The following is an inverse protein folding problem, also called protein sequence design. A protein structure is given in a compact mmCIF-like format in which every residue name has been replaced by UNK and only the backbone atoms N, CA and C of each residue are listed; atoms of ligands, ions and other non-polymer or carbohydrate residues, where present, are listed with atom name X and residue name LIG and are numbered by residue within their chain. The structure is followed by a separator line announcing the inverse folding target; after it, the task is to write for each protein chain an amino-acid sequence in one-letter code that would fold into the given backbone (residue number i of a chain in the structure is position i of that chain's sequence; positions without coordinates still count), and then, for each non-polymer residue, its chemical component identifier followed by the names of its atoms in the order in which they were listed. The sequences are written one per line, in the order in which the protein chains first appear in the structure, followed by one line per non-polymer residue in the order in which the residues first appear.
data_IF_901583797824
#
_entry.id   IF_901583797824
#
_cell.length_a   1.000
_cell.length_b   1.000
_cell.length_c   1.000
_cell.angle_alpha   90.00
_cell.angle_beta   90.00
_cell.angle_gamma   90.00
#
_symmetry.space_group_name_H-M   'P 1'
#
loop_
_entity.id
_entity.type
_entity.pdbx_description
1 polymer ?
#
# COMPACT_ATOMS: atom_id res chain seq x y z
N UNK A 1 32.02 5.51 0.92
CA UNK A 1 31.59 6.68 0.48
C UNK A 1 32.23 8.54 1.11
N UNK A 2 33.01 9.52 0.44
CA UNK A 2 33.04 10.41 0.80
C UNK A 2 32.50 11.75 1.01
N UNK A 3 32.87 12.54 2.29
CA UNK A 3 32.54 13.37 2.74
C UNK A 3 30.79 13.37 2.92
N UNK A 4 30.64 13.59 4.21
CA UNK A 4 29.12 13.12 4.54
C UNK A 4 28.48 14.45 3.86
N UNK A 5 27.40 13.68 3.64
CA UNK A 5 26.33 15.06 2.74
C UNK A 5 25.50 15.26 3.54
N UNK A 6 24.47 16.47 3.57
CA UNK A 6 23.41 16.54 4.07
C UNK A 6 22.11 15.07 4.41
N UNK A 7 21.31 15.27 5.45
CA UNK A 7 20.69 14.35 5.54
C UNK A 7 19.04 14.31 5.24
N UNK A 8 18.44 13.96 4.60
CA UNK A 8 17.28 14.43 4.15
C UNK A 8 15.88 13.68 5.29
N UNK A 9 14.91 14.15 5.52
CA UNK A 9 13.93 13.34 6.05
C UNK A 9 12.81 13.55 5.76
N UNK A 10 12.24 12.40 4.24
CA UNK A 10 10.64 12.58 3.56
C UNK A 10 10.01 11.75 3.48
N UNK A 11 8.93 11.65 2.98
CA UNK A 11 7.65 11.10 2.89
C UNK A 11 7.75 10.00 1.89
N UNK A 12 7.46 8.86 2.33
CA UNK A 12 7.30 7.86 0.91
C UNK A 12 6.26 7.29 0.83
N UNK A 13 5.31 7.77 -0.26
CA UNK A 13 3.79 7.43 -0.23
C UNK A 13 3.20 7.65 -1.62
N UNK A 14 2.04 7.53 -1.92
CA UNK A 14 1.12 7.68 -3.16
C UNK A 14 0.58 9.28 -3.15
N UNK A 15 0.13 10.33 -2.06
CA UNK A 15 -0.34 10.99 -2.01
C UNK A 15 -2.14 11.15 -2.38
N UNK A 16 -2.09 9.59 -1.77
CA UNK A 16 -3.74 8.87 -2.06
C UNK A 16 -3.78 8.37 -1.15
N UNK A 17 -5.24 8.72 -0.47
CA UNK A 17 -5.88 8.18 0.56
C UNK A 17 -6.57 6.68 -0.27
N UNK A 18 -6.81 5.54 0.12
CA UNK A 18 -7.10 4.35 -0.44
C UNK A 18 -8.37 3.74 0.81
N UNK A 19 -9.48 3.74 0.73
CA UNK A 19 -10.59 3.64 2.04
C UNK A 19 -10.22 1.87 2.05
N UNK A 20 -10.82 1.23 2.62
CA UNK A 20 -10.97 -0.27 3.16
C UNK A 20 -11.77 -0.68 1.90
N UNK A 21 -13.12 0.18 1.86
CA UNK A 21 -13.95 -0.56 0.63
C UNK A 21 -13.07 -0.39 -0.37
N UNK A 22 -12.55 0.88 -0.85
CA UNK A 22 -11.69 0.48 -2.34
C UNK A 22 -10.95 -0.64 -2.58
N UNK A 23 -10.04 -1.08 -1.66
CA UNK A 23 -9.06 -1.88 -1.56
C UNK A 23 -10.43 -3.93 -1.11
N UNK A 24 -11.52 -3.66 -0.78
CA UNK A 24 -12.31 -5.02 -0.44
C UNK A 24 -12.40 -4.90 -2.36
N UNK A 25 -13.15 -3.85 -2.56
CA UNK A 25 -13.58 -3.41 -4.68
C UNK A 25 -12.49 -3.94 -5.18
N UNK A 26 -11.40 -3.63 -4.96
CA UNK A 26 -10.62 -3.76 -6.04
C UNK A 26 -9.82 -5.41 -5.83
N UNK A 27 -9.76 -5.87 -4.63
CA UNK A 27 -9.46 -7.71 -4.17
C UNK A 27 -10.55 -8.45 -5.51
N UNK A 28 -11.89 -7.51 -4.54
CA UNK A 28 -12.96 -8.27 -5.67
C UNK A 28 -12.83 -8.78 -7.11
N UNK A 29 -12.57 -7.62 -7.80
CA UNK A 29 -12.31 -7.30 -9.28
C UNK A 29 -11.57 -8.31 -10.30
N UNK A 30 -10.12 -8.21 -8.84
CA UNK A 30 -8.69 -8.90 -9.20
C UNK A 30 -8.78 -10.54 -9.14
N UNK A 31 -9.79 -11.05 -8.28
CA UNK A 31 -9.92 -12.27 -7.79
C UNK A 31 -10.30 -12.83 -8.07
N UNK A 32 -11.39 -12.31 -8.76
CA UNK A 32 -12.66 -12.52 -9.54
C UNK A 32 -13.93 -13.26 -8.24
N UNK A 33 -13.65 -13.53 -6.88
CA UNK A 33 -13.71 -14.30 -6.21
C UNK A 33 -14.79 -12.99 -4.96
N UNK A 34 -15.59 -13.39 -4.83
CA UNK A 34 -16.11 -12.28 -3.29
C UNK A 34 -15.61 -12.61 -2.23
N UNK A 35 -14.76 -11.22 -1.17
CA UNK A 35 -14.66 -11.11 -0.12
C UNK A 35 -15.47 -10.68 1.14
N UNK A 36 -15.54 -11.61 1.90
CA UNK A 36 -16.60 -11.55 2.87
C UNK A 36 -16.33 -10.51 4.01
N UNK A 37 -17.14 -9.67 4.75
CA UNK A 37 -16.39 -8.68 5.66
C UNK A 37 -17.66 -8.66 6.23
N UNK A 38 -17.23 -8.39 7.84
CA UNK A 38 -18.26 -7.43 8.75
C UNK A 38 -17.78 -6.11 9.27
N UNK A 39 -18.56 -5.49 9.33
CA UNK A 39 -18.58 -3.91 9.56
C UNK A 39 -18.36 -3.95 11.63
N UNK A 40 -17.34 -3.79 12.11
CA UNK A 40 -17.00 -3.78 13.43
C UNK A 40 -17.04 -2.51 14.24
N UNK A 41 -16.98 -2.49 15.26
CA UNK A 41 -16.77 -0.86 16.16
C UNK A 41 -15.60 -0.49 15.55
N UNK A 42 -15.28 0.55 15.87
CA UNK A 42 -13.84 1.27 15.79
C UNK A 42 -12.69 0.94 16.58
N UNK A 43 -11.75 0.57 16.07
CA UNK A 43 -10.54 -0.16 16.61
C UNK A 43 -9.84 1.29 17.33
N UNK A 44 -9.57 1.21 18.71
CA UNK A 44 -9.24 2.13 19.91
C UNK A 44 -7.68 2.25 19.33
N UNK A 45 -7.52 3.65 18.80
CA UNK A 45 -6.05 4.68 17.74
C UNK A 45 -6.26 4.75 16.42
N UNK A 46 -7.27 4.08 15.74
CA UNK A 46 -7.39 4.58 14.59
C UNK A 46 -7.39 5.84 13.80
N UNK A 47 -6.71 6.20 13.63
CA UNK A 47 -7.41 7.67 12.59
C UNK A 47 -8.37 7.81 11.74
N UNK A 48 -8.54 8.75 11.37
CA UNK A 48 -10.00 8.73 10.44
C UNK A 48 -9.37 8.44 8.79
N UNK A 49 -8.53 8.86 8.60
CA UNK A 49 -7.15 8.90 7.55
C UNK A 49 -5.97 9.57 7.54
N UNK A 50 -5.09 8.96 6.84
CA UNK A 50 -3.94 9.23 7.18
C UNK A 50 -3.42 8.54 5.81
N UNK A 51 -2.46 9.42 5.01
CA UNK A 51 -2.02 9.64 3.49
C UNK A 51 -0.42 10.04 3.67
N UNK A 52 0.60 9.82 2.61
CA UNK A 52 1.66 10.81 2.90
C UNK A 52 1.38 12.12 2.27
N UNK A 53 2.27 13.19 1.97
CA UNK A 53 2.44 14.62 1.51
C UNK A 53 3.84 13.90 0.27
N UNK A 54 3.94 13.44 -0.89
CA UNK A 54 5.24 12.97 -1.41
C UNK A 54 6.15 14.52 -2.02
N UNK A 55 5.30 15.66 -1.68
CA UNK A 55 5.96 16.73 -2.60
C UNK A 55 7.76 16.82 -2.43
N UNK A 56 7.90 16.63 -0.70
CA UNK A 56 9.55 16.53 -0.96
C UNK A 56 10.53 15.50 -1.35
N UNK A 57 10.01 14.34 -1.78
CA UNK A 57 10.51 13.36 -2.03
C UNK A 57 10.49 13.55 -3.83
N UNK A 58 9.50 14.11 -4.82
CA UNK A 58 9.63 14.41 -5.67
C UNK A 58 10.31 15.37 -5.82
N UNK A 59 10.54 16.76 -5.20
CA UNK A 59 11.29 17.39 -5.76
C UNK A 59 12.57 17.38 -5.49
N UNK A 60 12.98 16.59 -4.88
CA UNK A 60 14.27 16.39 -4.20
C UNK A 60 14.91 15.00 -5.12
N UNK A 61 14.46 14.49 -5.59
CA UNK A 61 14.74 12.79 -6.11
C UNK A 61 14.21 12.92 -7.42
N UNK A 62 13.68 13.71 -7.99
CA UNK A 62 12.20 13.69 -9.22
C UNK A 62 11.70 11.57 -9.19
N UNK A 63 11.40 11.50 -7.52
CA UNK A 63 10.88 10.12 -7.81
C UNK A 63 9.12 10.60 -7.41
N UNK A 64 8.93 9.40 -7.95
CA UNK A 64 6.96 9.47 -7.58
C UNK A 64 6.55 7.76 -7.91
N UNK A 65 5.36 7.01 -6.96
CA UNK A 65 5.01 6.08 -6.98
C UNK A 65 4.34 5.94 -8.27
N UNK A 66 4.94 4.93 -8.89
CA UNK A 66 4.47 4.03 -10.43
C UNK A 66 3.32 2.70 -10.38
N UNK A 67 2.49 2.65 -9.16
CA UNK A 67 1.72 1.56 -9.36
C UNK A 67 0.46 1.62 -9.36
N UNK A 68 -0.68 1.38 -9.38
CA UNK A 68 -2.02 1.88 -9.09
C UNK A 68 -1.95 0.51 -8.08
N UNK A 69 -3.55 0.98 -7.65
CA UNK A 69 -4.15 0.02 -6.35
C UNK A 69 -4.10 -1.14 -7.29
N UNK A 70 -4.67 -1.64 -8.15
CA UNK A 70 -4.74 -2.64 -8.82
C UNK A 70 -3.52 -3.52 -9.20
N UNK A 71 -2.56 -2.30 -9.85
CA UNK A 71 -1.36 -3.25 -9.68
C UNK A 71 -0.68 -3.69 -8.36
N UNK A 72 -0.85 -2.98 -7.03
CA UNK A 72 -0.41 -3.61 -5.87
C UNK A 72 -1.27 -4.79 -5.69
N UNK A 73 -3.05 -4.83 -5.66
CA UNK A 73 -3.18 -6.23 -5.04
C UNK A 73 -3.35 -7.58 -6.16
N UNK A 74 -3.01 -7.15 -7.55
CA UNK A 74 -2.64 -8.14 -8.86
C UNK A 74 -1.67 -8.87 -7.58
N UNK A 75 -0.44 -8.01 -7.58
CA UNK A 75 0.87 -8.44 -7.36
C UNK A 75 0.83 -9.56 -5.57
N UNK A 76 0.23 -8.87 -5.21
CA UNK A 76 -0.43 -9.13 -3.74
C UNK A 76 -1.13 -10.95 -3.73
N UNK A 77 -2.05 -10.74 -4.86
CA UNK A 77 -2.85 -11.70 -4.59
C UNK A 77 -2.56 -13.10 -5.68
N UNK A 78 -1.21 -12.47 -6.81
CA UNK A 78 -0.37 -13.59 -6.98
C UNK A 78 0.27 -14.31 -6.45
N UNK A 79 1.18 -13.54 -5.50
CA UNK A 79 1.98 -13.89 -3.89
C UNK A 79 1.33 -14.86 -3.40
N UNK A 80 -0.02 -14.31 -2.96
CA UNK A 80 -0.43 -15.55 -1.91
C UNK A 80 -1.42 -16.97 -2.44
N UNK A 81 -1.70 -16.55 -3.81
CA UNK A 81 -2.10 -17.30 -4.66
C UNK A 81 -0.82 -18.70 -4.85
N UNK A 82 0.21 -18.12 -4.73
CA UNK A 82 1.15 -19.17 -5.21
C UNK A 82 1.88 -19.60 -3.82
N UNK A 83 1.96 -19.10 -3.04
CA UNK A 83 2.25 -19.21 -1.47
C UNK A 83 1.09 -19.52 -0.56
N UNK A 84 0.64 -20.45 -0.66
CA UNK A 84 -0.72 -20.14 0.21
C UNK A 84 -0.54 -20.68 2.12
N UNK A 85 0.52 -21.26 2.31
CA UNK A 85 1.97 -21.04 3.84
C UNK A 85 2.32 -19.97 3.76
N UNK A 86 2.44 -18.90 2.68
CA UNK A 86 3.49 -18.04 2.83
C UNK A 86 5.04 -18.66 3.09
N UNK A 87 5.87 -18.29 3.21
CA UNK A 87 7.01 -18.45 3.42
C UNK A 87 7.59 -19.48 4.19
N UNK A 88 6.41 -20.63 4.71
CA UNK A 88 6.99 -21.47 5.10
C UNK A 88 7.12 -22.82 4.39
N UNK A 89 6.78 -22.64 3.25
CA UNK A 89 6.83 -23.93 2.10
C UNK A 89 8.03 -24.97 2.19
N UNK A 90 8.37 -25.95 2.93
CA UNK A 90 9.25 -26.57 3.02
C UNK A 90 8.40 -27.70 2.53
#
# INVERSE_FOLDING_TARGET
MRDGGNSITCNVGTGHGTSVMDIIAATERISGKKVPYQVVPRRAGDPSECYADPSRITSTFDWSPTHSLDSIISTAYAWHTSHPQGHDSK
#
